data_IF_161885860278
#
_entry.id   IF_161885860278
#
_cell.length_a   1.000
_cell.length_b   1.000
_cell.length_c   1.000
_cell.angle_alpha   90.00
_cell.angle_beta   90.00
_cell.angle_gamma   90.00
#
_symmetry.space_group_name_H-M   'P 1'
#
loop_
_entity.id
_entity.type
_entity.pdbx_description
1 polymer ?
#
# COMPACT_ATOMS: atom_id res chain seq x y z
N UNK A 1 -10.68 3.98 -23.68
CA UNK A 1 -11.31 3.60 -22.24
C UNK A 1 -10.62 4.19 -21.48
N UNK A 2 -11.03 5.85 -21.49
CA UNK A 2 -10.88 6.93 -19.98
C UNK A 2 -11.39 6.46 -19.03
N UNK A 3 -11.01 5.51 -18.29
CA UNK A 3 -11.08 5.24 -16.56
C UNK A 3 -10.19 6.41 -16.16
N UNK A 4 -10.72 7.25 -15.45
CA UNK A 4 -10.73 8.04 -14.28
C UNK A 4 -9.32 7.54 -12.85
N UNK A 5 -8.42 8.02 -13.17
CA UNK A 5 -7.66 7.33 -12.25
C UNK A 5 -7.63 7.70 -11.05
N UNK A 6 -8.73 7.49 -9.98
CA UNK A 6 -8.63 7.71 -8.45
C UNK A 6 -7.26 7.18 -7.86
N UNK A 7 -6.47 8.52 -7.91
CA UNK A 7 -5.41 8.45 -6.95
C UNK A 7 -5.99 9.25 -5.52
N UNK A 8 -6.36 8.08 -4.60
CA UNK A 8 -6.74 8.90 -3.10
C UNK A 8 -5.42 8.37 -2.13
N UNK A 9 -4.69 9.27 -1.89
CA UNK A 9 -3.51 9.16 -0.91
C UNK A 9 -4.18 9.70 0.07
N UNK A 10 -4.83 8.73 1.27
CA UNK A 10 -5.61 8.58 2.22
C UNK A 10 -4.28 8.20 3.65
N UNK A 11 -3.94 9.28 4.40
CA UNK A 11 -2.85 8.63 5.46
C UNK A 11 -3.90 8.39 6.69
N UNK A 12 -3.46 6.94 6.73
CA UNK A 12 -4.14 6.52 8.25
C UNK A 12 -3.06 6.56 8.99
N UNK A 13 -3.25 7.78 10.42
CA UNK A 13 -2.67 7.90 11.41
C UNK A 13 -3.62 6.76 12.74
N UNK A 14 -2.87 5.95 12.67
CA UNK A 14 -3.07 5.24 13.69
C UNK A 14 -2.86 5.65 15.50
N UNK A 15 -4.20 5.72 15.29
CA UNK A 15 -4.29 7.15 16.82
C UNK A 15 -3.52 6.25 18.15
N UNK A 16 -3.83 4.95 18.17
CA UNK A 16 -3.77 4.16 19.41
C UNK A 16 -2.37 2.96 20.00
N UNK A 17 -1.47 3.26 18.97
CA UNK A 17 -0.35 2.67 18.42
C UNK A 17 1.01 3.54 19.48
N UNK A 18 1.56 2.46 20.29
CA UNK A 18 2.94 3.04 21.03
C UNK A 18 3.38 2.77 19.77
N UNK A 19 5.10 3.83 19.81
CA UNK A 19 6.15 3.49 18.70
C UNK A 19 7.25 2.11 19.32
N UNK A 20 6.73 1.29 19.23
CA UNK A 20 7.65 0.21 20.13
C UNK A 20 8.54 -0.78 18.73
N UNK A 21 9.75 -0.44 18.55
CA UNK A 21 10.77 -0.93 17.55
C UNK A 21 10.56 -2.20 17.23
N UNK A 22 9.93 -2.98 17.82
CA UNK A 22 9.31 -4.69 17.39
C UNK A 22 8.12 -4.25 17.07
N UNK A 23 7.13 -3.55 16.90
CA UNK A 23 5.85 -3.47 16.47
C UNK A 23 5.65 -2.75 14.83
N UNK A 24 6.72 -2.32 14.30
CA UNK A 24 6.79 -2.09 12.57
C UNK A 24 6.50 -2.87 11.95
N UNK A 25 6.31 -4.00 11.98
CA UNK A 25 6.06 -5.35 11.47
C UNK A 25 4.14 -5.53 11.66
N UNK A 26 3.92 -5.19 12.58
CA UNK A 26 2.57 -5.15 12.65
C UNK A 26 1.76 -3.73 12.28
N UNK A 27 2.30 -2.79 12.56
CA UNK A 27 1.91 -1.39 12.48
C UNK A 27 1.22 -1.58 10.50
N UNK A 28 2.19 -2.82 9.85
CA UNK A 28 1.64 -2.90 8.35
C UNK A 28 0.05 -3.69 8.14
N UNK A 29 0.39 -4.67 8.91
CA UNK A 29 -0.49 -5.56 8.79
C UNK A 29 -2.22 -4.56 9.24
N UNK A 30 -1.81 -4.04 10.14
CA UNK A 30 -2.78 -2.91 10.80
C UNK A 30 -3.78 -2.42 10.09
N UNK A 31 -2.51 -1.38 9.22
CA UNK A 31 -2.48 -0.36 8.32
C UNK A 31 -3.35 -1.07 6.87
N UNK A 32 -3.17 -1.37 6.57
CA UNK A 32 -4.00 -2.55 5.32
C UNK A 32 -5.27 -3.41 5.65
N UNK A 33 -5.08 -3.63 6.88
CA UNK A 33 -5.89 -4.25 7.28
C UNK A 33 -7.00 -3.06 7.54
N UNK A 34 -7.44 -2.09 8.24
CA UNK A 34 -7.80 -0.63 8.61
C UNK A 34 -8.23 -0.05 7.03
N UNK A 35 -6.94 0.04 6.30
CA UNK A 35 -7.24 0.60 5.35
C UNK A 35 -8.49 -0.07 4.01
N UNK A 36 -8.48 -1.22 3.89
CA UNK A 36 -9.05 -1.86 3.11
C UNK A 36 -10.97 -1.99 4.02
N UNK A 37 -10.59 -2.27 5.31
CA UNK A 37 -12.23 -2.47 5.67
C UNK A 37 -12.73 -0.79 5.73
N UNK A 38 -12.01 0.17 5.72
CA UNK A 38 -12.74 1.73 5.67
C UNK A 38 -12.72 2.12 3.78
N UNK A 39 -11.97 1.78 3.18
CA UNK A 39 -12.48 2.13 1.57
C UNK A 39 -12.39 1.51 0.29
N UNK A 40 -13.16 1.72 -0.43
CA UNK A 40 -13.13 0.85 -1.53
C UNK A 40 -12.19 1.57 -2.72
N UNK A 41 -10.93 0.78 -2.61
CA UNK A 41 -10.06 1.96 -3.40
C UNK A 41 -9.58 0.54 -4.16
N UNK A 42 -8.81 0.83 -5.54
CA UNK A 42 -8.47 -0.56 -6.64
C UNK A 42 -7.24 -0.50 -6.25
N UNK A 43 -6.52 0.46 -5.68
CA UNK A 43 -4.65 0.48 -5.01
C UNK A 43 -4.86 0.77 -3.70
N UNK A 44 -3.73 0.06 -3.26
CA UNK A 44 -3.74 0.48 -1.50
C UNK A 44 -1.94 0.28 -1.63
N UNK A 45 -1.40 1.69 -1.33
CA UNK A 45 -0.05 1.84 -1.46
C UNK A 45 0.35 2.07 -0.16
N UNK A 46 1.95 1.25 0.74
CA UNK A 46 2.55 1.75 1.97
C UNK A 46 3.80 2.70 1.17
N UNK A 47 3.99 3.61 1.56
CA UNK A 47 5.22 4.24 1.24
C UNK A 47 6.43 5.21 2.86
N UNK A 48 7.22 4.49 2.37
CA UNK A 48 8.56 4.93 3.77
C UNK A 48 8.00 6.74 4.05
N UNK A 49 8.88 6.78 4.90
CA UNK A 49 8.76 8.55 5.71
C UNK A 49 9.87 9.09 4.74
N UNK A 50 10.95 8.00 4.57
CA UNK A 50 12.29 8.63 4.01
C UNK A 50 11.86 8.40 2.24
N UNK A 51 10.95 8.57 1.77
CA UNK A 51 10.94 8.13 0.21
C UNK A 51 10.37 9.41 -0.19
N UNK A 52 10.91 9.63 -1.46
CA UNK A 52 10.40 10.41 -2.47
C UNK A 52 9.56 9.35 -3.42
N UNK A 53 8.42 10.06 -3.88
CA UNK A 53 7.83 9.14 -4.76
C UNK A 53 7.08 10.60 -5.68
N UNK A 54 7.44 10.08 -7.38
CA UNK A 54 6.97 11.03 -8.26
C UNK A 54 5.36 10.09 -8.75
N UNK A 55 4.74 11.00 -8.06
CA UNK A 55 3.10 10.75 -8.48
C UNK A 55 2.65 10.40 -10.08
N UNK A 56 3.04 11.17 -10.50
CA UNK A 56 2.84 10.73 -12.75
C UNK A 56 3.55 9.71 -12.55
N UNK A 57 4.54 9.37 -12.29
CA UNK A 57 5.05 7.96 -12.85
C UNK A 57 4.37 6.66 -12.49
N UNK A 58 4.24 6.74 -11.00
CA UNK A 58 3.22 6.53 -9.95
C UNK A 58 1.96 5.78 -10.35
N UNK A 59 1.20 7.19 -10.92
CA UNK A 59 0.08 6.42 -11.66
C UNK A 59 -0.13 6.30 -13.09
N UNK A 60 0.71 6.83 -13.78
CA UNK A 60 0.76 5.92 -14.81
C UNK A 60 1.31 4.16 -15.10
N UNK A 61 2.19 3.90 -14.01
CA UNK A 61 2.40 2.88 -13.60
C UNK A 61 1.10 1.41 -13.42
N UNK A 62 0.31 2.52 -12.35
CA UNK A 62 -0.70 2.08 -11.20
C UNK A 62 -1.88 1.23 -12.90
N UNK A 63 -2.08 2.88 -13.68
CA UNK A 63 -3.10 2.85 -14.72
C UNK A 63 -2.32 2.12 -15.73
N UNK A 64 -1.41 1.85 -16.35
CA UNK A 64 -1.05 -0.15 -16.91
C UNK A 64 -1.25 -1.05 -16.29
N UNK A 65 -1.53 -1.76 -14.68
CA UNK A 65 -2.04 -2.59 -14.35
C UNK A 65 -3.14 -2.54 -13.22
N UNK A 66 -4.16 -1.32 -13.84
CA UNK A 66 -5.54 -1.66 -13.52
C UNK A 66 -6.30 -3.00 -13.90
N UNK A 67 -5.85 -3.57 -15.17
CA UNK A 67 -7.02 -4.93 -15.84
C UNK A 67 -6.66 -5.96 -14.78
N UNK A 68 -5.15 -6.02 -14.24
CA UNK A 68 -4.90 -7.00 -13.79
C UNK A 68 -5.27 -7.25 -12.12
N UNK A 69 -6.12 -8.36 -11.86
CA UNK A 69 -6.00 -8.80 -10.31
C UNK A 69 -4.94 -9.11 -9.36
N UNK A 70 -5.36 -8.93 -8.01
CA UNK A 70 -3.81 -9.48 -7.47
C UNK A 70 -2.87 -9.21 -7.37
N UNK A 71 -2.60 -7.94 -7.99
CA UNK A 71 -1.45 -7.38 -8.46
C UNK A 71 -0.22 -7.08 -6.88
N UNK A 72 0.83 -7.57 -6.68
CA UNK A 72 1.32 -6.54 -5.84
C UNK A 72 3.34 -6.30 -6.89
N UNK A 73 3.37 -4.65 -6.56
CA UNK A 73 4.55 -4.16 -7.54
C UNK A 73 5.29 -3.60 -6.24
N UNK A 74 6.66 -4.26 -6.03
CA UNK A 74 7.43 -3.82 -5.42
C UNK A 74 8.86 -3.76 -5.11
N UNK A 75 9.75 -3.72 -4.57
CA UNK A 75 11.00 -4.23 -4.29
C UNK A 75 10.78 -5.22 -3.26
N UNK A 76 10.88 -6.51 -3.33
CA UNK A 76 10.60 -7.36 -2.40
C UNK A 76 11.73 -7.58 -1.42
N UNK A 77 12.80 -7.44 -0.26
CA UNK A 77 13.48 -7.77 0.19
C UNK A 77 13.15 -9.41 0.19
N UNK A 78 14.48 -9.51 -0.29
CA UNK A 78 14.81 -10.74 -0.52
C UNK A 78 15.05 -11.91 0.86
N UNK A 79 13.89 -12.60 1.30
CA UNK A 79 13.80 -13.30 2.43
C UNK A 79 12.79 -14.67 2.48
N UNK A 80 12.85 -14.80 3.46
CA UNK A 80 11.56 -16.07 3.63
C UNK A 80 10.24 -15.87 3.84
N UNK A 81 9.27 -15.75 2.39
CA UNK A 81 8.23 -15.22 2.72
C UNK A 81 7.29 -16.58 3.62
N UNK A 82 6.77 -15.89 4.53
CA UNK A 82 5.80 -16.66 5.04
C UNK A 82 4.60 -16.87 4.05
N UNK A 83 3.78 -17.58 3.86
CA UNK A 83 3.28 -18.29 3.34
C UNK A 83 2.55 -19.70 4.03
N UNK A 84 0.81 -19.25 5.29
CA UNK A 84 0.30 -20.38 5.37
C UNK A 84 -0.66 -20.67 4.19
N UNK A 85 -0.49 -22.03 3.75
CA UNK A 85 -1.64 -22.58 2.90
C UNK A 85 -2.95 -22.70 3.86
#
# INVERSE_FOLDING_TARGET
MSGSFKLGVSICILQDNVEGYLEFSAKMKIYFATAFSMWDEEFYIKVGNDVHVNIGTLGTTLAMHQSKKRVYIGCMRSGPILAHK
#
